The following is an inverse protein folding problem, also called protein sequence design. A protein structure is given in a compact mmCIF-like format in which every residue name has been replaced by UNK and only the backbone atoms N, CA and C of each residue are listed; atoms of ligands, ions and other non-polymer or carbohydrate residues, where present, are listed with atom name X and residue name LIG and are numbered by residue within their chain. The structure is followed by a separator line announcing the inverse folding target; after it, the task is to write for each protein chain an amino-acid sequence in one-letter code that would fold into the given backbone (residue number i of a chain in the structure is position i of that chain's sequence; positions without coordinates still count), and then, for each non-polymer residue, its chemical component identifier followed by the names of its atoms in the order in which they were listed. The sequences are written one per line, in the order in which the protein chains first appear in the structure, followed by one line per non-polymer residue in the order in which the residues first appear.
data_IF_795916206720
#
_entry.id   IF_795916206720
#
_cell.length_a   1.000
_cell.length_b   1.000
_cell.length_c   1.000
_cell.angle_alpha   90.00
_cell.angle_beta   90.00
_cell.angle_gamma   90.00
#
_symmetry.space_group_name_H-M   'P 1'
#
loop_
_entity.id
_entity.type
_entity.pdbx_description
1 polymer ?
#
# COMPACT_ATOMS: atom_id res chain seq x y z
N UNK A 1 3.15 -12.13 20.71
CA UNK A 1 3.75 -13.90 20.13
C UNK A 1 3.50 -13.29 18.54
N UNK A 2 4.69 -13.19 18.41
CA UNK A 2 5.00 -13.37 16.99
C UNK A 2 4.89 -14.43 16.06
N UNK A 3 4.41 -15.61 16.20
CA UNK A 3 4.11 -16.72 16.10
C UNK A 3 2.74 -16.47 15.67
N UNK A 4 1.75 -16.16 16.23
CA UNK A 4 0.16 -15.73 16.14
C UNK A 4 -0.11 -14.77 15.36
N UNK A 5 0.89 -13.57 15.62
CA UNK A 5 1.01 -12.80 14.28
C UNK A 5 0.79 -13.11 12.88
N UNK A 6 1.99 -13.90 12.86
CA UNK A 6 2.70 -14.45 11.05
C UNK A 6 0.90 -15.31 10.96
N UNK A 7 0.70 -16.49 11.98
CA UNK A 7 -0.71 -17.31 11.56
C UNK A 7 -1.86 -16.11 11.00
N UNK A 8 -2.45 -15.14 11.42
CA UNK A 8 -3.31 -14.10 11.16
C UNK A 8 -3.26 -13.36 9.55
N UNK A 9 -1.64 -13.20 9.44
CA UNK A 9 -1.35 -12.93 8.68
C UNK A 9 -1.12 -13.38 7.22
N UNK A 10 -0.73 -14.75 7.24
CA UNK A 10 -1.18 -16.05 6.73
C UNK A 10 -2.26 -16.62 5.64
N UNK A 11 -3.36 -16.25 6.78
CA UNK A 11 -4.88 -16.58 6.74
C UNK A 11 -5.30 -14.92 6.02
N UNK A 12 -5.04 -13.75 6.47
CA UNK A 12 -5.41 -12.91 5.63
C UNK A 12 -4.73 -12.67 3.95
N UNK A 13 -4.02 -13.34 4.12
CA UNK A 13 -3.18 -13.24 2.46
C UNK A 13 -4.50 -14.18 1.58
N UNK A 14 -4.12 -15.30 2.84
CA UNK A 14 -5.50 -16.39 1.61
C UNK A 14 -6.73 -15.86 1.55
N UNK A 15 -7.06 -15.01 2.10
CA UNK A 15 -8.37 -14.19 2.04
C UNK A 15 -8.60 -12.97 0.98
N UNK A 16 -7.56 -12.47 0.97
CA UNK A 16 -6.91 -11.63 -0.11
C UNK A 16 -6.83 -11.65 -1.13
N UNK A 17 -6.15 -13.41 -1.50
CA UNK A 17 -6.24 -13.88 -2.82
C UNK A 17 -7.60 -14.05 -3.38
N UNK A 18 -8.23 -14.80 -2.44
CA UNK A 18 -9.35 -14.78 -2.73
C UNK A 18 -10.74 -13.62 -3.14
N UNK A 19 -10.06 -12.61 -3.31
CA UNK A 19 -10.92 -11.58 -3.14
C UNK A 19 -11.91 -10.86 -2.10
N UNK A 20 -12.03 -11.89 -0.77
CA UNK A 20 -12.68 -11.45 0.48
C UNK A 20 -11.37 -10.28 1.46
N UNK A 21 -11.63 -9.30 1.00
CA UNK A 21 -10.61 -7.91 1.54
C UNK A 21 -11.28 -7.49 3.01
N UNK A 22 -12.84 -8.03 3.05
CA UNK A 22 -13.07 -7.61 4.71
C UNK A 22 -12.39 -8.72 5.46
N UNK A 23 -12.60 -9.76 5.56
CA UNK A 23 -11.96 -10.88 6.46
C UNK A 23 -10.24 -10.56 6.49
N UNK A 24 -9.72 -10.66 5.20
CA UNK A 24 -8.01 -9.83 5.01
C UNK A 24 -7.97 -8.89 6.13
N UNK A 25 -8.48 -7.71 5.91
CA UNK A 25 -8.74 -6.79 6.75
C UNK A 25 -8.71 -6.68 8.46
N UNK A 26 -10.08 -7.85 8.82
CA UNK A 26 -9.60 -8.14 9.95
C UNK A 26 -8.46 -9.27 10.49
N UNK A 27 -8.01 -10.21 10.10
CA UNK A 27 -6.57 -10.81 10.20
C UNK A 27 -5.46 -10.23 9.87
N UNK A 28 -5.28 -8.90 8.94
CA UNK A 28 -4.31 -8.18 9.21
C UNK A 28 -4.34 -6.98 10.45
N UNK A 29 -5.25 -6.91 10.58
CA UNK A 29 -5.56 -6.13 11.88
C UNK A 29 -5.00 -6.61 13.50
N UNK A 30 -5.29 -7.97 13.45
CA UNK A 30 -4.70 -9.34 14.72
C UNK A 30 -3.21 -9.65 14.93
N UNK A 31 -2.85 -9.51 13.48
CA UNK A 31 -1.48 -9.45 12.82
C UNK A 31 -0.88 -7.96 13.56
N UNK A 32 -1.15 -7.20 12.77
CA UNK A 32 -0.50 -5.59 13.41
C UNK A 32 -0.74 -5.49 15.04
N UNK A 33 -1.86 -6.25 15.50
CA UNK A 33 -1.80 -5.59 17.25
C UNK A 33 -1.42 -6.69 17.86
N UNK A 34 -0.77 -7.88 17.71
CA UNK A 34 0.26 -8.84 17.51
C UNK A 34 1.62 -8.38 17.62
N UNK A 35 1.89 -7.54 16.46
CA UNK A 35 3.27 -7.35 16.16
C UNK A 35 2.98 -5.45 15.48
N UNK A 36 3.05 -4.42 15.78
CA UNK A 36 2.91 -3.35 15.40
C UNK A 36 4.01 -2.62 14.63
N UNK A 37 4.73 -3.02 15.08
CA UNK A 37 6.48 -2.49 14.03
C UNK A 37 6.73 -3.47 12.64
N UNK A 38 6.06 -4.22 12.52
CA UNK A 38 5.81 -4.89 11.24
C UNK A 38 5.26 -3.97 9.96
N UNK A 39 6.16 -3.52 9.19
CA UNK A 39 6.14 -3.08 8.23
C UNK A 39 5.30 -3.81 6.84
N UNK A 40 5.64 -5.06 6.89
CA UNK A 40 4.87 -6.07 5.74
C UNK A 40 3.53 -6.03 6.48
N UNK A 41 3.10 -5.96 7.65
CA UNK A 41 1.24 -6.16 7.87
C UNK A 41 0.60 -4.83 7.54
N UNK A 42 1.28 -3.60 7.79
CA UNK A 42 0.47 -2.46 7.98
C UNK A 42 0.40 -2.18 5.95
N UNK A 43 1.81 -2.82 5.65
CA UNK A 43 1.54 -2.79 4.10
C UNK A 43 0.06 -3.52 3.62
N UNK A 44 0.06 -4.77 3.61
CA UNK A 44 -0.94 -5.83 3.44
C UNK A 44 -2.38 -5.78 3.54
N UNK A 45 -2.50 -4.49 4.83
CA UNK A 45 -3.16 -3.67 5.29
C UNK A 45 -3.82 -2.97 4.27
N UNK A 46 -2.72 -2.16 3.90
CA UNK A 46 -3.19 -0.88 2.82
C UNK A 46 -3.58 -1.36 1.43
N UNK A 47 -3.00 -2.59 1.09
CA UNK A 47 -3.40 -3.38 -0.13
C UNK A 47 -4.82 -3.64 0.05
N UNK A 48 -5.34 -4.50 0.93
CA UNK A 48 -6.72 -4.72 1.20
C UNK A 48 -8.26 -3.60 1.34
N UNK A 49 -6.88 -2.42 1.90
CA UNK A 49 -8.43 -0.99 1.48
C UNK A 49 -8.10 -0.69 -0.02
N UNK A 50 -7.03 -0.54 -0.42
CA UNK A 50 -7.03 -0.78 -2.13
C UNK A 50 -7.72 -1.26 -3.23
N UNK A 51 -7.82 -3.01 -2.39
CA UNK A 51 -9.00 -4.03 -3.02
C UNK A 51 -10.20 -3.46 -2.76
N UNK A 52 -10.36 -2.72 -1.59
CA UNK A 52 -11.94 -1.91 -1.15
C UNK A 52 -12.28 -0.83 -1.90
N UNK A 53 -11.67 -0.73 -2.70
CA UNK A 53 -11.78 0.75 -3.30
C UNK A 53 -12.07 2.27 -2.16
N UNK A 54 -10.92 1.65 -0.93
CA UNK A 54 -11.05 2.85 -0.10
C UNK A 54 -9.23 3.44 0.12
N UNK A 55 -9.32 4.10 -1.07
CA UNK A 55 -8.20 5.27 -1.28
C UNK A 55 -7.62 6.11 0.05
N UNK A 56 -8.12 6.49 0.56
CA UNK A 56 -7.67 7.35 1.65
C UNK A 56 -7.15 6.63 3.13
N UNK A 57 -7.70 5.20 3.11
CA UNK A 57 -7.39 4.37 4.13
C UNK A 57 -6.16 3.32 3.58
N UNK A 58 -6.22 3.44 2.74
CA UNK A 58 -4.89 2.82 1.75
C UNK A 58 -3.40 3.72 2.18
N UNK A 59 -3.75 4.73 2.07
CA UNK A 59 -2.72 6.19 2.12
C UNK A 59 -1.83 5.95 3.50
N UNK A 60 -3.07 5.95 4.32
CA UNK A 60 -2.36 5.93 5.89
C UNK A 60 -1.83 4.30 6.13
N UNK A 61 -2.26 3.63 5.69
CA UNK A 61 -1.64 2.04 6.11
C UNK A 61 -0.37 1.78 5.11
N UNK A 62 0.10 2.69 3.78
CA UNK A 62 1.40 2.32 3.67
C UNK A 62 2.15 3.87 4.10
N UNK A 63 1.68 5.07 4.41
CA UNK A 63 2.51 6.39 5.34
C UNK A 63 2.70 5.36 6.49
N UNK A 64 2.23 4.54 7.14
CA UNK A 64 2.38 3.64 8.52
C UNK A 64 3.16 2.39 8.46
N UNK A 65 3.43 1.92 7.17
CA UNK A 65 4.50 1.06 6.43
C UNK A 65 5.69 1.47 6.70
N UNK A 66 5.95 2.74 5.58
CA UNK A 66 7.21 3.72 5.57
C UNK A 66 7.81 4.26 7.20
N UNK A 67 6.50 4.59 7.93
CA UNK A 67 6.58 5.38 9.46
C UNK A 67 7.90 3.82 9.55
N UNK A 68 7.50 2.81 9.51
CA UNK A 68 8.05 1.46 10.27
C UNK A 68 9.05 1.26 9.64
N UNK A 69 9.19 1.32 8.64
CA UNK A 69 10.20 1.11 7.10
C UNK A 69 9.82 1.81 6.02
N UNK A 70 11.13 2.93 6.10
CA UNK A 70 11.09 3.86 5.08
C UNK A 70 12.06 3.49 3.88
N UNK A 71 12.51 2.10 4.08
CA UNK A 71 12.88 1.29 2.59
C UNK A 71 12.33 0.47 1.78
N UNK A 72 10.77 0.89 2.12
CA UNK A 72 9.31 -0.45 2.16
C UNK A 72 9.44 -0.12 0.82
N UNK A 73 10.13 -0.50 -0.59
CA UNK A 73 10.19 0.19 -1.81
C UNK A 73 8.17 -0.09 -1.85
N UNK A 74 7.80 -1.66 -1.87
CA UNK A 74 6.08 -1.86 -2.24
C UNK A 74 5.34 -0.88 -1.73
N UNK A 75 5.53 -0.09 -0.47
CA UNK A 75 4.56 0.44 -0.19
C UNK A 75 4.93 1.64 -0.49
N UNK A 76 5.88 2.20 -0.85
CA UNK A 76 6.14 3.71 -1.50
C UNK A 76 5.65 3.92 -2.83
N UNK A 77 6.06 2.65 -3.42
CA UNK A 77 5.19 2.68 -5.05
C UNK A 77 3.66 2.15 -4.95
N UNK A 78 3.36 1.36 -4.12
CA UNK A 78 1.20 1.42 -4.35
C UNK A 78 0.85 2.86 -3.13
N UNK A 79 1.79 3.98 -2.55
CA UNK A 79 1.36 4.94 -1.85
C UNK A 79 1.72 6.06 -3.10
N UNK A 80 2.05 6.13 -4.17
CA UNK A 80 2.32 6.85 -5.08
C UNK A 80 0.84 6.74 -6.03
N UNK A 81 0.39 5.18 -6.27
CA UNK A 81 -0.76 5.36 -6.98
C UNK A 81 -1.90 5.02 -6.43
N UNK A 82 -1.62 4.98 -4.87
CA UNK A 82 -2.85 5.97 -4.34
C UNK A 82 -3.04 7.50 -4.53
N UNK A 83 -2.12 7.81 -3.72
CA UNK A 83 -2.11 9.54 -4.09
C UNK A 83 -2.73 9.91 -5.85
N UNK A 84 -2.01 8.82 -7.31
CA UNK A 84 -2.56 9.40 -8.47
C UNK A 84 -3.96 9.27 -8.21
N UNK A 85 -4.26 8.62 -7.61
CA UNK A 85 -5.81 7.63 -7.86
C UNK A 85 -7.00 8.74 -6.78
N UNK A 86 -5.79 9.60 -5.64
CA UNK A 86 -6.81 10.51 -4.87
C UNK A 86 -6.72 12.06 -6.07
N UNK A 87 -6.26 12.25 -6.64
CA UNK A 87 -6.20 13.72 -7.50
C UNK A 87 -4.57 14.16 -6.88
N UNK A 88 -4.00 13.92 -6.08
CA UNK A 88 -2.55 14.28 -5.35
C UNK A 88 -1.76 13.93 -5.97
N UNK A 89 -1.70 14.44 -7.38
CA UNK A 89 -0.69 14.18 -8.64
C UNK A 89 1.03 14.71 -8.02
N UNK A 90 1.30 15.65 -7.78
CA UNK A 90 2.53 15.88 -6.79
C UNK A 90 3.00 15.32 -5.70
N UNK A 91 2.28 14.36 -4.99
CA UNK A 91 2.61 13.39 -4.12
C UNK A 91 2.51 11.80 -4.86
N UNK A 92 1.51 11.88 -5.93
CA UNK A 92 2.25 10.46 -6.49
C UNK A 92 3.76 10.68 -7.26
N UNK A 93 3.99 11.79 -8.17
CA UNK A 93 5.60 12.02 -8.09
C UNK A 93 6.50 11.75 -7.28
N UNK A 94 6.62 12.72 -6.21
CA UNK A 94 7.22 12.50 -5.05
C UNK A 94 7.41 11.15 -4.69
N UNK A 95 6.09 10.28 -4.58
CA UNK A 95 6.49 8.85 -4.31
C UNK A 95 7.39 8.08 -5.48
N UNK A 96 7.07 8.31 -6.70
CA UNK A 96 7.57 7.54 -7.65
C UNK A 96 9.37 8.02 -8.02
N UNK A 97 9.36 8.94 -7.86
CA UNK A 97 10.79 9.43 -7.78
C UNK A 97 11.76 9.17 -6.82
N UNK A 98 11.61 8.40 -6.14
CA UNK A 98 12.15 8.28 -4.66
C UNK A 98 13.02 7.25 -4.92
N UNK A 99 13.75 6.11 -3.85
CA UNK A 99 14.66 5.11 -4.07
C UNK A 99 14.35 3.89 -4.45
N UNK A 100 12.94 3.90 -5.55
CA UNK A 100 12.45 2.60 -5.92
C UNK A 100 13.01 2.17 -6.58
N UNK A 101 13.48 0.99 -7.29
CA UNK A 101 14.11 0.55 -8.00
C UNK A 101 13.32 0.75 -9.84
N UNK A 102 14.01 1.40 -10.58
CA UNK A 102 13.42 1.61 -12.26
C UNK A 102 12.75 0.20 -12.59
N UNK A 103 11.80 0.52 -13.37
CA UNK A 103 11.13 -0.75 -14.10
C UNK A 103 10.14 -0.58 -14.97
N UNK A 104 9.85 -0.80 -15.90
CA UNK A 104 8.55 -0.65 -16.74
C UNK A 104 7.38 -0.14 -15.85
N UNK A 105 7.18 -0.68 -15.19
CA UNK A 105 5.82 -0.72 -13.89
C UNK A 105 6.28 0.61 -13.77
N UNK A 106 7.33 1.35 -12.91
CA UNK A 106 7.37 2.73 -12.84
C UNK A 106 7.44 3.72 -13.39
N UNK A 107 8.12 3.39 -14.89
CA UNK A 107 7.85 4.26 -15.95
C UNK A 107 6.80 4.54 -16.15
N UNK A 108 5.45 3.74 -16.06
CA UNK A 108 4.19 3.55 -16.72
C UNK A 108 3.28 4.33 -15.63
N UNK A 109 3.27 3.79 -14.43
CA UNK A 109 3.01 4.85 -13.24
C UNK A 109 3.44 6.24 -13.14
N UNK A 110 4.19 6.68 -13.62
CA UNK A 110 4.62 7.83 -13.76
C UNK A 110 4.39 8.85 -14.64
N UNK A 111 4.19 7.87 -16.36
CA UNK A 111 3.55 8.38 -17.74
C UNK A 111 1.69 8.53 -17.50
N UNK A 112 0.91 7.73 -16.55
CA UNK A 112 -0.11 8.06 -15.97
C UNK A 112 -0.55 9.51 -15.64
N UNK A 113 0.59 9.77 -14.15
CA UNK A 113 0.32 10.51 -13.65
C UNK A 113 0.51 11.68 -14.72
N UNK A 114 1.73 12.00 -15.40
CA UNK A 114 1.71 13.15 -16.28
C UNK A 114 0.65 13.65 -17.51
N UNK A 115 -0.22 12.24 -17.94
CA UNK A 115 -0.73 12.37 -18.39
C UNK A 115 -2.03 12.87 -18.28
N UNK A 116 -2.20 12.35 -16.58
CA UNK A 116 -3.83 12.76 -16.42
C UNK A 116 -3.29 14.28 -15.69
N UNK A 117 -2.35 14.74 -15.23
CA UNK A 117 -2.35 16.08 -14.78
C UNK A 117 -2.65 17.15 -15.73
N UNK A 118 -1.86 16.40 -17.08
CA UNK A 118 -1.59 17.92 -18.38
C UNK A 118 -3.45 18.25 -19.07
N UNK A 119 -4.26 17.07 -18.07
CA UNK A 119 -5.53 16.77 -18.72
C UNK A 119 -6.49 17.44 -17.72
N UNK A 120 -6.06 18.37 -16.48
CA UNK A 120 -6.35 18.96 -15.60
C UNK A 120 -5.90 20.96 -16.23
N UNK A 121 -5.32 20.74 -16.77
CA UNK A 121 -4.88 21.92 -17.44
C UNK A 121 -5.75 22.82 -18.75
#
# INVERSE_FOLDING_TARGET
DATNAALFFHRGNAFYRTSNFKKALEDYEFAIKLDPENAKYLHHKGLAFQGCHRVREAIEFYKKALEKDPKHSPSRFHLGIMFHRDGQYSYALDAFNSDIPENQALFEARGLVYRDMGSYD
#
